data_IF_940815748661
#
_entry.id   IF_940815748661
#
_cell.length_a   1.000
_cell.length_b   1.000
_cell.length_c   1.000
_cell.angle_alpha   90.00
_cell.angle_beta   90.00
_cell.angle_gamma   90.00
#
_symmetry.space_group_name_H-M   'P 1'
#
loop_
_entity.id
_entity.type
_entity.pdbx_description
1 polymer ?
#
# COMPACT_ATOMS: atom_id res chain seq x y z
N UNK A 1 -23.60 -16.71 12.23
CA UNK A 1 -22.89 -15.08 11.42
C UNK A 1 -22.06 -15.53 10.31
N UNK A 2 -22.54 -15.70 9.10
CA UNK A 2 -20.99 -16.39 7.92
C UNK A 2 -20.11 -15.43 8.16
N UNK A 3 -19.18 -16.13 7.78
CA UNK A 3 -18.19 -15.78 7.64
C UNK A 3 -17.70 -15.10 6.27
N UNK A 4 -16.97 -13.72 6.62
CA UNK A 4 -16.80 -13.07 4.76
C UNK A 4 -15.75 -14.09 3.93
N UNK A 5 -16.37 -13.90 3.09
CA UNK A 5 -15.90 -14.91 1.65
C UNK A 5 -14.40 -14.10 1.80
N UNK A 6 -13.91 -14.99 0.69
CA UNK A 6 -12.19 -14.08 0.31
C UNK A 6 -12.39 -12.81 -0.22
N UNK A 7 -13.36 -12.76 -1.06
CA UNK A 7 -13.66 -11.32 -2.03
C UNK A 7 -14.69 -10.41 -1.07
N UNK A 8 -15.39 -10.88 -0.32
CA UNK A 8 -16.49 -9.59 0.32
C UNK A 8 -15.56 -8.71 0.76
N UNK A 9 -16.19 -7.55 0.63
CA UNK A 9 -15.04 -6.06 1.19
C UNK A 9 -15.82 -6.34 2.86
N UNK A 10 -14.54 -5.39 2.85
CA UNK A 10 -14.54 -5.50 4.61
C UNK A 10 -15.26 -4.62 5.08
N UNK A 11 -16.25 -4.56 6.38
CA UNK A 11 -17.16 -3.55 6.43
C UNK A 11 -16.70 -2.31 7.40
N UNK A 12 -16.71 -1.53 7.89
CA UNK A 12 -16.83 -0.55 8.66
C UNK A 12 -15.72 0.04 9.59
N UNK A 13 -15.29 0.90 10.35
CA UNK A 13 -14.09 1.11 11.14
C UNK A 13 -14.11 0.37 11.98
N UNK A 14 -13.02 -0.27 12.52
CA UNK A 14 -12.75 -1.30 13.36
C UNK A 14 -13.17 -2.39 12.78
N UNK A 15 -13.16 -2.64 12.24
CA UNK A 15 -13.13 -3.78 11.27
C UNK A 15 -11.70 -4.61 10.98
N UNK A 16 -11.49 -6.09 10.68
CA UNK A 16 -10.49 -6.76 10.65
C UNK A 16 -10.49 -6.99 9.10
N UNK A 17 -9.14 -6.59 9.13
CA UNK A 17 -8.54 -6.43 7.56
C UNK A 17 -7.80 -7.54 6.93
N UNK A 18 -7.06 -7.88 7.63
CA UNK A 18 -6.02 -9.20 7.31
C UNK A 18 -5.44 -9.92 8.25
N UNK A 19 -5.54 -11.32 8.44
CA UNK A 19 -4.74 -11.97 9.35
C UNK A 19 -3.29 -11.95 9.05
N UNK A 20 -2.02 -11.87 10.11
CA UNK A 20 -1.39 -11.40 10.00
C UNK A 20 0.06 -12.75 9.19
N UNK A 21 -0.74 -13.88 9.73
CA UNK A 21 -0.01 -14.90 8.67
C UNK A 21 -0.86 -15.37 7.59
N UNK A 22 -1.73 -14.50 7.08
CA UNK A 22 -2.20 -14.20 5.62
C UNK A 22 -1.30 -12.97 4.08
N UNK A 23 -0.49 -12.65 5.35
CA UNK A 23 0.24 -11.49 4.61
C UNK A 23 1.55 -12.36 3.53
N UNK A 24 1.50 -12.37 2.28
CA UNK A 24 2.28 -13.01 1.41
C UNK A 24 4.16 -12.57 1.86
N UNK A 25 5.14 -13.18 1.20
CA UNK A 25 6.44 -13.03 1.58
C UNK A 25 6.83 -11.38 1.36
N UNK A 26 5.92 -10.54 0.47
CA UNK A 26 6.10 -9.46 -0.07
C UNK A 26 5.28 -8.38 1.47
N UNK A 27 4.94 -9.06 2.51
CA UNK A 27 4.40 -7.97 3.45
C UNK A 27 3.22 -6.89 3.22
N UNK A 28 2.69 -7.43 2.03
CA UNK A 28 1.65 -6.22 1.55
C UNK A 28 0.73 -7.48 0.90
N UNK A 29 -0.81 -6.94 0.74
CA UNK A 29 -1.62 -7.47 0.51
C UNK A 29 -3.08 -6.43 -0.28
N UNK A 30 -3.86 -6.74 -1.06
CA UNK A 30 -4.77 -6.21 -1.88
C UNK A 30 -5.82 -6.04 -0.59
N UNK A 31 -6.82 -5.80 0.00
CA UNK A 31 -7.91 -5.65 0.69
C UNK A 31 -9.27 -4.84 0.13
N UNK A 32 -10.42 -5.73 0.03
CA UNK A 32 -11.46 -4.58 -0.42
C UNK A 32 -12.06 -4.23 0.99
N UNK A 33 -12.48 -2.80 0.94
CA UNK A 33 -13.50 -2.47 2.09
C UNK A 33 -14.25 -2.02 1.52
N UNK A 34 -15.89 -1.66 2.42
CA UNK A 34 -16.76 -1.13 1.59
C UNK A 34 -16.95 0.10 1.82
N UNK A 35 -16.16 1.09 2.73
CA UNK A 35 -16.16 2.38 2.79
C UNK A 35 -14.80 3.30 2.18
N UNK A 36 -13.61 2.42 1.40
CA UNK A 36 -12.64 2.93 1.01
C UNK A 36 -12.32 2.46 -0.10
N UNK A 37 -12.78 1.26 -0.91
CA UNK A 37 -11.92 0.60 -1.78
C UNK A 37 -11.31 -0.48 -1.82
N UNK A 38 -10.57 -0.90 -2.48
CA UNK A 38 -9.34 -1.56 -2.21
C UNK A 38 -8.40 -0.71 -1.62
N UNK A 39 -8.01 -1.45 -0.73
CA UNK A 39 -6.40 -1.09 -0.06
C UNK A 39 -5.27 -1.78 -0.41
N UNK A 40 -3.88 -1.25 -0.01
CA UNK A 40 -3.13 -2.03 0.19
C UNK A 40 -2.71 -2.24 1.44
N UNK A 41 -2.83 -3.50 1.89
CA UNK A 41 -2.78 -3.24 3.63
C UNK A 41 -1.34 -4.72 3.89
N UNK A 42 -0.31 -3.72 4.80
CA UNK A 42 0.63 -5.00 5.57
C UNK A 42 1.34 -4.48 6.30
N UNK A 43 2.83 -4.93 6.44
CA UNK A 43 3.44 -5.02 7.65
C UNK A 43 4.63 -3.85 6.87
N UNK A 44 5.16 -3.05 7.13
CA UNK A 44 6.68 -2.51 7.13
C UNK A 44 7.54 -2.55 8.37
N UNK A 45 8.57 -2.94 8.74
CA UNK A 45 9.44 -2.35 9.23
C UNK A 45 8.72 -2.98 11.22
N UNK A 46 8.03 -3.66 11.21
CA UNK A 46 6.79 -4.01 12.23
C UNK A 46 5.84 -3.08 12.19
N UNK A 47 5.08 -2.41 11.47
CA UNK A 47 4.53 -1.20 11.72
C UNK A 47 3.13 -2.04 10.59
N UNK A 48 2.10 -1.62 11.32
CA UNK A 48 1.13 -1.92 10.26
C UNK A 48 0.53 -0.94 9.33
N UNK A 49 0.19 -0.82 8.72
CA UNK A 49 -0.36 0.10 7.39
C UNK A 49 -0.93 -0.67 6.06
N UNK A 50 -1.99 0.68 6.05
CA UNK A 50 -2.73 0.76 5.01
C UNK A 50 -2.84 1.85 4.53
N UNK A 51 -3.17 1.41 2.80
CA UNK A 51 -2.91 3.12 2.04
C UNK A 51 -4.00 2.81 0.70
N UNK A 52 -4.25 3.74 -0.14
CA UNK A 52 -4.60 3.90 -1.16
C UNK A 52 -3.87 2.83 -2.10
N UNK A 53 -4.84 1.48 -3.13
CA UNK A 53 -4.01 0.71 -3.51
C UNK A 53 -3.27 1.02 -5.08
N UNK A 54 -3.59 2.49 -5.49
CA UNK A 54 -3.32 2.50 -7.07
C UNK A 54 -1.93 3.72 -6.71
N UNK A 55 -0.79 3.39 -7.76
CA UNK A 55 0.26 4.10 -7.51
C UNK A 55 0.11 5.53 -8.30
N UNK A 56 0.40 6.39 -8.04
CA UNK A 56 -0.01 7.62 -8.07
C UNK A 56 0.89 8.26 -10.05
N UNK A 57 1.94 7.56 -10.23
CA UNK A 57 2.43 7.48 -11.28
C UNK A 57 1.65 6.72 -12.44
N UNK A 58 1.81 5.72 -12.39
CA UNK A 58 0.95 4.67 -13.34
C UNK A 58 -0.03 3.52 -12.86
N UNK A 59 -1.29 4.00 -12.01
CA UNK A 59 -1.94 3.77 -11.80
C UNK A 59 -1.67 2.17 -11.35
N UNK A 60 -0.78 1.37 -10.98
CA UNK A 60 -0.42 0.16 -10.70
C UNK A 60 -0.68 -0.07 -9.54
N UNK A 61 -1.31 -1.69 -9.61
CA UNK A 61 -1.70 -1.66 -7.97
C UNK A 61 -0.80 -2.39 -6.95
N UNK A 62 -0.65 -1.23 -6.02
CA UNK A 62 0.28 -1.44 -5.15
C UNK A 62 0.27 -2.63 -4.01
N UNK A 63 -1.04 -3.02 -3.60
CA UNK A 63 -1.14 -4.35 -3.21
C UNK A 63 -0.65 -5.50 -4.07
N UNK A 64 -0.01 -5.55 -5.09
CA UNK A 64 -0.15 -6.71 -5.57
C UNK A 64 2.03 -6.35 -5.64
N UNK A 65 2.78 -5.27 -5.07
CA UNK A 65 4.32 -4.75 -4.86
C UNK A 65 4.22 -5.65 -3.57
N UNK A 66 5.52 -4.92 -2.92
CA UNK A 66 5.89 -5.61 -1.90
C UNK A 66 6.73 -4.39 -0.98
N UNK A 67 7.02 -4.55 0.58
CA UNK A 67 7.11 -4.37 1.02
C UNK A 67 9.19 -4.43 0.95
N UNK A 68 9.41 -3.18 0.54
CA UNK A 68 11.19 -3.09 0.94
C UNK A 68 11.60 -2.09 1.64
N UNK A 69 13.15 -2.26 2.67
CA UNK A 69 13.45 -1.11 2.89
C UNK A 69 12.54 -0.17 4.05
N UNK A 70 11.70 -0.87 4.40
CA UNK A 70 10.66 0.08 5.20
C UNK A 70 9.41 0.97 4.17
N UNK A 71 9.53 0.60 3.04
CA UNK A 71 8.58 1.18 1.85
C UNK A 71 7.60 0.14 1.34
N UNK A 72 6.62 0.51 0.66
CA UNK A 72 5.92 0.03 0.07
C UNK A 72 6.51 0.69 -1.64
N UNK A 73 6.52 -0.92 -2.07
CA UNK A 73 7.35 -0.33 -3.60
C UNK A 73 6.08 -0.89 -4.89
N UNK A 74 6.49 -0.13 -5.54
CA UNK A 74 5.35 -0.48 -6.62
C UNK A 74 5.53 -1.62 -7.88
N UNK A 75 4.51 -2.30 -7.83
CA UNK A 75 5.50 -3.67 -8.58
C UNK A 75 5.71 -3.24 -10.42
N UNK A 76 5.44 -2.21 -10.56
CA UNK A 76 5.76 -2.08 -11.90
C UNK A 76 6.89 -1.26 -12.07
N UNK A 77 7.42 -0.48 -11.73
CA UNK A 77 8.99 0.54 -11.62
C UNK A 77 9.74 0.62 -10.47
N UNK A 78 9.24 -0.30 -9.45
CA UNK A 78 9.34 0.07 -8.33
C UNK A 78 9.62 1.73 -7.06
N UNK A 79 8.77 2.72 -8.05
CA UNK A 79 8.56 3.75 -6.80
C UNK A 79 8.25 3.54 -5.72
N UNK A 80 8.66 4.03 -4.80
CA UNK A 80 8.59 3.65 -3.19
C UNK A 80 8.10 4.41 -2.53
N UNK A 81 6.89 4.38 -1.32
CA UNK A 81 6.30 5.07 -0.62
C UNK A 81 6.46 5.26 0.42
N UNK A 82 6.18 6.08 1.34
CA UNK A 82 6.28 6.10 2.69
C UNK A 82 4.66 5.81 3.53
N UNK A 83 5.15 4.33 3.86
CA UNK A 83 3.28 3.81 4.49
C UNK A 83 2.92 4.70 5.73
N UNK A 84 3.15 6.16 6.07
CA UNK A 84 2.75 6.41 6.98
C UNK A 84 2.41 7.72 6.38
N UNK A 85 3.32 8.66 5.70
CA UNK A 85 2.77 9.68 4.95
C UNK A 85 1.81 9.50 3.86
N UNK A 86 2.07 8.38 2.85
CA UNK A 86 1.57 8.44 1.90
C UNK A 86 2.65 8.64 0.81
N UNK A 87 3.47 9.58 1.18
CA UNK A 87 4.54 10.35 0.06
C UNK A 87 5.36 9.41 -0.79
N UNK A 88 5.69 9.48 -2.19
CA UNK A 88 6.81 8.96 -2.47
C UNK A 88 8.26 9.31 -2.63
N UNK A 89 9.18 8.44 -2.30
CA UNK A 89 10.11 8.34 -1.30
C UNK A 89 11.39 8.39 -2.43
N UNK A 90 11.07 7.75 -3.88
CA UNK A 90 11.88 7.22 -5.02
C UNK A 90 11.08 7.09 -5.72
N UNK A 91 11.18 7.65 -6.87
CA UNK A 91 10.66 7.43 -8.34
C UNK A 91 10.63 6.15 -9.18
N UNK A 92 10.10 5.95 -9.77
CA UNK A 92 10.28 4.81 -10.91
C UNK A 92 11.57 4.85 -11.10
N UNK A 93 11.61 3.13 -11.39
CA UNK A 93 13.17 2.91 -12.00
C UNK A 93 12.64 1.88 -13.19
N UNK A 94 13.68 1.39 -13.70
CA UNK A 94 13.26 0.47 -14.74
C UNK A 94 14.25 1.11 -15.98
N UNK A 95 14.31 0.52 -17.63
CA UNK A 95 14.59 0.93 -18.24
C UNK A 95 14.20 2.37 -18.79
N UNK A 96 13.14 2.81 -18.82
CA UNK A 96 13.30 4.18 -19.40
C UNK A 96 13.57 5.35 -17.86
N UNK A 97 12.90 4.89 -16.77
CA UNK A 97 12.97 5.81 -15.59
C UNK A 97 14.00 5.75 -14.68
N UNK A 98 15.11 4.75 -15.49
CA UNK A 98 16.90 4.68 -14.68
C UNK A 98 17.31 6.02 -15.13
N UNK A 99 16.68 6.52 -16.22
CA UNK A 99 17.62 8.04 -16.71
C UNK A 99 16.90 8.82 -15.58
N UNK A 100 18.23 9.53 -14.78
CA UNK A 100 18.19 10.22 -13.16
C UNK A 100 17.41 11.25 -13.52
N UNK A 101 17.64 12.62 -14.48
CA UNK A 101 16.83 13.68 -14.66
C UNK A 101 15.32 13.24 -14.79
N UNK A 102 14.90 12.33 -15.30
CA UNK A 102 13.42 12.15 -15.97
C UNK A 102 12.78 10.97 -14.44
N UNK A 103 13.64 10.64 -13.75
CA UNK A 103 13.14 9.87 -12.46
C UNK A 103 12.94 10.71 -11.22
N UNK A 104 13.79 11.65 -10.91
CA UNK A 104 13.61 12.99 -10.04
C UNK A 104 12.42 13.83 -10.69
N UNK A 105 12.29 14.18 -12.02
CA UNK A 105 11.61 14.87 -12.24
C UNK A 105 9.74 14.22 -11.89
N UNK A 106 9.92 13.30 -12.18
CA UNK A 106 8.63 11.97 -12.09
C UNK A 106 8.57 12.26 -9.92
N UNK A 107 9.24 11.97 -9.76
CA UNK A 107 9.46 12.32 -8.35
C UNK A 107 8.63 13.43 -7.40
N UNK A 108 9.48 14.37 -7.96
CA UNK A 108 8.90 15.74 -7.66
C UNK A 108 7.62 16.28 -7.73
N UNK A 109 7.52 15.74 -9.19
CA UNK A 109 5.50 15.93 -9.46
C UNK A 109 5.14 15.01 -8.64
N UNK A 110 5.25 13.88 -8.65
CA UNK A 110 4.33 13.03 -7.63
C UNK A 110 4.25 13.90 -6.25
N UNK A 111 5.39 14.14 -5.31
CA UNK A 111 5.41 14.52 -4.39
C UNK A 111 4.36 15.33 -4.15
N UNK A 112 4.52 16.46 -4.80
CA UNK A 112 3.66 17.80 -5.14
C UNK A 112 2.20 17.59 -4.99
N UNK A 113 1.92 16.73 -6.03
CA UNK A 113 0.32 16.42 -6.72
C UNK A 113 -0.61 15.44 -5.65
N UNK A 114 0.40 14.57 -5.65
CA UNK A 114 -1.09 13.75 -4.65
C UNK A 114 -0.17 12.55 -4.13
N UNK A 115 -0.03 12.80 -2.41
CA UNK A 115 0.64 11.53 -2.02
C UNK A 115 -0.66 10.40 -1.72
N UNK A 116 -0.34 9.30 -1.49
CA UNK A 116 -1.26 8.16 -1.44
C UNK A 116 -2.00 8.30 -0.07
N UNK A 117 -3.24 7.95 -0.10
CA UNK A 117 -4.19 8.26 1.01
C UNK A 117 -3.75 7.45 1.97
N UNK A 118 -3.67 7.42 3.06
CA UNK A 118 -4.08 6.29 4.50
C UNK A 118 -4.60 6.53 4.93
N UNK A 119 -4.87 5.10 6.10
CA UNK A 119 -5.33 4.82 6.88
C UNK A 119 -4.90 4.40 7.93
N UNK A 120 -5.77 4.76 9.41
CA UNK A 120 -5.31 4.41 10.65
C UNK A 120 -5.04 2.63 10.78
N UNK A 121 -4.63 2.10 11.48
CA UNK A 121 -4.67 0.53 11.39
C UNK A 121 -4.07 0.32 12.73
N UNK A 122 -4.07 -0.90 13.42
CA UNK A 122 -3.55 -1.21 14.51
C UNK A 122 -3.43 -2.74 14.39
N UNK A 123 -2.71 -3.66 15.20
CA UNK A 123 -2.15 -5.08 15.30
C UNK A 123 -2.82 -5.21 16.41
N UNK A 124 -3.99 -6.17 16.35
CA UNK A 124 -4.52 -6.86 17.45
C UNK A 124 -4.83 -8.11 16.93
N UNK A 125 -5.02 -8.80 18.23
CA UNK A 125 -5.30 -10.60 17.88
C UNK A 125 -4.70 -10.85 17.04
N UNK A 126 -3.14 -10.67 16.24
CA UNK A 126 -3.17 -11.43 15.26
C UNK A 126 -3.47 -11.46 13.96
N UNK A 127 -3.89 -9.81 14.09
CA UNK A 127 -4.69 -9.19 12.50
C UNK A 127 -4.34 -7.86 12.51
N UNK A 128 -4.39 -7.12 11.37
CA UNK A 128 -4.50 -5.84 10.97
C UNK A 128 -5.93 -5.28 11.48
N UNK A 129 -6.46 -4.19 11.95
CA UNK A 129 -7.46 -4.02 12.11
C UNK A 129 -7.41 -2.20 11.39
N UNK A 130 -8.77 -2.00 11.04
CA UNK A 130 -8.88 -0.67 11.16
C UNK A 130 -9.38 0.30 12.04
N UNK A 131 -8.64 1.35 12.76
CA UNK A 131 -8.74 2.17 13.63
C UNK A 131 -10.30 3.24 14.03
#
# INVERSE_FOLDING_TARGET
MPELQHDDPVRAEGARLVALDALPPGGVTEVRTEAHGVLAVGIADGVPFAVSNVCRHQFAKLGQGQVREGCLECPWHRARYDVTTGRMVSGPKGRIFGFPPYSRAVHAFGSLVAPLRTFPVEVRDGAIWLV
#
